data_IF_215898577010
#
_entry.id   IF_215898577010
#
_cell.length_a   1.000
_cell.length_b   1.000
_cell.length_c   1.000
_cell.angle_alpha   90.00
_cell.angle_beta   90.00
_cell.angle_gamma   90.00
#
_symmetry.space_group_name_H-M   'P 1'
#
loop_
_entity.id
_entity.type
_entity.pdbx_description
1 polymer ?
#
# COMPACT_ATOMS: atom_id res chain seq x y z
N UNK A 1 -14.10 34.11 21.87
CA UNK A 1 -14.44 34.14 20.19
C UNK A 1 -14.56 32.49 20.19
N UNK A 2 -16.00 31.85 20.01
CA UNK A 2 -16.33 30.27 19.67
C UNK A 2 -15.08 30.10 18.38
N UNK A 3 -14.46 29.15 18.16
CA UNK A 3 -14.29 28.50 17.73
C UNK A 3 -15.20 27.89 16.58
N UNK A 4 -16.46 27.43 17.06
CA UNK A 4 -17.74 26.55 17.01
C UNK A 4 -18.26 26.78 15.54
N UNK A 5 -17.65 28.01 15.37
CA UNK A 5 -18.93 28.90 13.90
C UNK A 5 -17.96 28.65 12.93
N UNK A 6 -16.76 28.13 12.76
CA UNK A 6 -16.01 27.82 11.46
C UNK A 6 -16.42 26.87 10.87
N UNK A 7 -17.39 26.06 10.69
CA UNK A 7 -18.05 24.64 10.04
C UNK A 7 -18.92 25.21 9.07
N UNK A 8 -19.98 26.39 9.34
CA UNK A 8 -20.60 26.56 8.88
C UNK A 8 -20.97 28.12 7.48
N UNK A 9 -19.56 28.65 7.80
CA UNK A 9 -19.40 29.74 6.91
C UNK A 9 -18.94 29.20 5.57
N UNK A 10 -18.60 27.83 5.35
CA UNK A 10 -18.71 27.18 4.18
C UNK A 10 -20.05 26.69 3.25
N UNK A 11 -21.14 26.96 4.11
CA UNK A 11 -22.39 26.06 3.62
C UNK A 11 -23.66 26.95 3.70
N UNK A 12 -23.05 28.31 3.74
CA UNK A 12 -24.29 29.76 2.91
C UNK A 12 -24.31 29.65 1.65
N UNK A 13 -25.28 29.61 1.60
CA UNK A 13 -26.05 29.88 -0.30
C UNK A 13 -24.70 30.38 -1.20
N UNK A 14 -24.34 31.46 -0.26
CA UNK A 14 -23.24 31.79 -1.21
C UNK A 14 -21.92 31.52 -1.44
N UNK A 15 -21.78 30.70 -0.84
CA UNK A 15 -20.54 29.77 -0.59
C UNK A 15 -20.90 28.44 -1.82
N UNK A 16 -21.59 27.72 -1.36
CA UNK A 16 -22.69 26.84 -2.15
C UNK A 16 -22.74 27.34 -3.78
N UNK A 17 -23.02 28.41 -4.31
CA UNK A 17 -23.02 29.13 -5.46
C UNK A 17 -21.41 29.43 -6.21
N UNK A 18 -20.75 30.01 -5.33
CA UNK A 18 -19.39 30.13 -5.79
C UNK A 18 -18.68 29.01 -5.89
N UNK A 19 -19.14 27.76 -4.97
CA UNK A 19 -18.27 26.18 -5.47
C UNK A 19 -18.63 25.77 -6.30
N UNK A 20 -19.90 25.88 -6.99
CA UNK A 20 -21.32 25.41 -8.09
C UNK A 20 -20.77 25.86 -9.63
N UNK A 21 -19.87 26.93 -9.06
CA UNK A 21 -19.81 28.07 -10.75
C UNK A 21 -18.29 27.67 -10.80
N UNK A 22 -17.28 27.57 -9.98
CA UNK A 22 -15.95 26.86 -9.55
C UNK A 22 -15.38 25.59 -10.29
N UNK A 23 -16.12 24.68 -9.41
CA UNK A 23 -16.65 23.16 -10.28
C UNK A 23 -16.63 23.48 -11.62
N UNK A 24 -17.86 24.00 -12.31
CA UNK A 24 -17.80 24.22 -13.48
C UNK A 24 -16.66 25.06 -14.19
N UNK A 25 -16.34 26.20 -14.29
CA UNK A 25 -14.45 26.13 -14.40
C UNK A 25 -13.83 25.15 -14.48
N UNK A 26 -13.69 24.58 -13.53
CA UNK A 26 -12.47 23.88 -13.36
C UNK A 26 -12.76 22.25 -13.80
N UNK A 27 -13.92 22.16 -13.99
CA UNK A 27 -14.24 20.71 -14.32
C UNK A 27 -13.70 20.27 -16.10
N UNK A 28 -13.82 21.94 -16.97
CA UNK A 28 -13.26 21.70 -18.29
C UNK A 28 -11.80 21.89 -18.15
N UNK A 29 -11.40 21.60 -17.19
CA UNK A 29 -9.64 22.11 -17.24
C UNK A 29 -9.11 20.73 -16.43
N UNK A 30 -9.44 20.18 -15.82
CA UNK A 30 -8.94 19.66 -14.38
C UNK A 30 -8.05 18.56 -14.47
N UNK A 31 -8.56 17.99 -16.18
CA UNK A 31 -7.14 16.85 -17.04
C UNK A 31 -5.98 17.95 -16.83
N UNK A 32 -5.51 18.94 -17.38
CA UNK A 32 -4.37 19.86 -17.34
C UNK A 32 -3.58 20.27 -16.06
N UNK A 33 -5.01 20.27 -15.08
CA UNK A 33 -4.49 20.67 -13.81
C UNK A 33 -3.84 19.21 -13.25
N UNK A 34 -4.47 18.40 -13.28
CA UNK A 34 -3.80 17.18 -12.95
C UNK A 34 -2.24 16.69 -13.85
N UNK A 35 -2.22 16.94 -14.98
CA UNK A 35 -0.77 16.87 -15.56
C UNK A 35 0.18 18.03 -15.06
N UNK A 36 -0.65 19.57 -14.78
CA UNK A 36 0.58 20.16 -14.42
C UNK A 36 0.38 19.63 -12.80
N UNK A 37 0.11 18.78 -12.24
CA UNK A 37 0.33 18.35 -10.61
C UNK A 37 1.35 17.18 -10.81
N UNK A 38 1.24 16.05 -11.50
CA UNK A 38 2.53 14.92 -11.70
C UNK A 38 3.23 15.91 -12.49
N UNK A 39 3.60 16.52 -13.46
CA UNK A 39 4.69 17.32 -13.99
C UNK A 39 5.54 18.45 -12.05
N UNK A 40 4.52 18.62 -11.67
CA UNK A 40 5.27 19.52 -10.00
C UNK A 40 5.80 18.35 -9.13
N UNK A 41 5.41 16.98 -9.36
CA UNK A 41 5.91 16.07 -8.58
C UNK A 41 7.23 15.51 -8.96
N UNK A 42 7.54 15.80 -10.64
CA UNK A 42 9.01 15.22 -11.12
C UNK A 42 10.12 15.85 -10.21
N UNK A 43 9.95 17.35 -9.61
CA UNK A 43 11.02 17.52 -8.49
C UNK A 43 11.30 17.04 -7.57
N UNK A 44 10.37 16.16 -7.01
CA UNK A 44 10.49 14.99 -5.76
C UNK A 44 11.19 13.68 -5.94
N UNK A 45 12.32 13.78 -5.58
CA UNK A 45 12.77 12.46 -5.48
C UNK A 45 11.45 11.32 -5.29
N UNK A 46 11.08 11.44 -4.07
CA UNK A 46 10.21 10.29 -3.37
C UNK A 46 8.63 10.27 -3.76
N UNK A 47 8.48 11.18 -4.96
CA UNK A 47 7.13 11.38 -5.53
C UNK A 47 7.39 10.52 -7.29
N UNK A 48 8.86 10.65 -7.67
CA UNK A 48 9.00 9.80 -8.58
C UNK A 48 9.46 8.54 -8.39
N UNK A 49 10.39 7.93 -7.45
CA UNK A 49 10.32 6.49 -6.85
C UNK A 49 8.80 5.95 -6.73
N UNK A 50 8.05 6.07 -6.54
CA UNK A 50 6.37 5.63 -6.21
C UNK A 50 5.76 6.04 -7.73
N UNK A 51 5.93 6.81 -8.69
CA UNK A 51 5.23 7.05 -9.77
C UNK A 51 6.16 5.93 -11.02
N UNK A 52 7.31 5.70 -11.30
CA UNK A 52 7.91 4.79 -11.54
C UNK A 52 7.93 3.82 -11.68
N UNK A 53 6.99 2.90 -10.59
CA UNK A 53 6.67 1.70 -10.54
C UNK A 53 5.16 1.63 -11.17
N UNK A 54 4.63 2.32 -11.19
CA UNK A 54 3.42 2.23 -11.84
C UNK A 54 3.26 1.49 -13.38
N UNK A 55 2.68 1.18 -14.02
CA UNK A 55 2.54 0.47 -15.43
C UNK A 55 1.67 2.22 -16.18
N UNK A 56 1.68 2.54 -17.35
CA UNK A 56 1.17 3.76 -17.91
C UNK A 56 -0.30 3.47 -18.13
N UNK A 57 -0.98 2.24 -17.98
CA UNK A 57 -2.50 2.63 -17.25
C UNK A 57 -2.89 2.77 -15.78
N UNK A 58 -2.35 1.87 -14.70
CA UNK A 58 -2.19 2.51 -13.39
C UNK A 58 -2.07 4.16 -13.51
N UNK A 59 -1.21 4.21 -14.28
CA UNK A 59 -0.82 6.29 -13.98
C UNK A 59 -1.76 6.93 -15.01
N UNK A 60 -2.45 6.62 -15.91
CA UNK A 60 -3.73 6.65 -16.19
C UNK A 60 -4.75 6.61 -15.57
N UNK A 61 -4.92 5.73 -14.50
CA UNK A 61 -6.61 5.55 -13.87
C UNK A 61 -5.60 6.40 -12.56
N UNK A 62 -4.53 6.77 -12.30
CA UNK A 62 -4.32 7.09 -10.90
C UNK A 62 -4.55 8.71 -11.28
N UNK A 63 -4.57 9.43 -12.42
CA UNK A 63 -4.92 10.74 -12.70
C UNK A 63 -6.17 10.83 -13.02
N UNK A 64 -6.83 9.78 -13.21
CA UNK A 64 -8.54 9.99 -13.71
C UNK A 64 -8.97 10.32 -12.15
N UNK A 65 -8.61 9.19 -11.04
CA UNK A 65 -8.71 9.52 -9.32
C UNK A 65 -8.49 10.44 -9.10
N UNK A 66 -6.99 11.75 -9.44
CA UNK A 66 -7.09 12.71 -8.77
C UNK A 66 -7.74 13.56 -9.42
N UNK A 67 -7.98 13.75 -10.60
CA UNK A 67 -9.22 14.51 -11.31
C UNK A 67 -10.75 14.28 -10.44
N UNK A 68 -10.84 13.18 -9.69
CA UNK A 68 -11.95 12.83 -9.47
C UNK A 68 -11.74 14.00 -7.83
N UNK A 69 -10.22 14.34 -7.25
CA UNK A 69 -10.46 14.09 -5.84
C UNK A 69 -10.30 15.71 -6.19
N UNK A 70 -9.99 16.35 -7.19
CA UNK A 70 -9.77 17.97 -7.23
C UNK A 70 -10.83 18.31 -7.01
N UNK A 71 -12.27 17.62 -7.96
CA UNK A 71 -13.53 17.94 -8.27
C UNK A 71 -14.38 17.88 -6.48
N UNK A 72 -13.85 17.01 -6.25
CA UNK A 72 -14.75 16.71 -4.34
C UNK A 72 -14.21 17.67 -3.90
N UNK A 73 -12.81 18.27 -4.24
CA UNK A 73 -12.26 18.99 -3.20
C UNK A 73 -13.26 20.63 -3.43
N UNK A 74 -13.78 20.90 -4.58
CA UNK A 74 -14.86 22.10 -5.12
C UNK A 74 -16.69 21.70 -4.75
N UNK A 75 -16.69 20.27 -4.64
CA UNK A 75 -18.22 19.82 -4.36
C UNK A 75 -19.03 20.51 -4.04
N UNK A 76 -19.81 21.40 -4.30
CA UNK A 76 -21.06 22.06 -3.53
C UNK A 76 -22.17 20.99 -2.68
N UNK A 77 -22.08 21.51 -1.34
CA UNK A 77 -23.00 20.39 -1.03
C UNK A 77 -22.47 19.30 -0.09
N UNK A 78 -20.94 18.69 -0.26
CA UNK A 78 -20.35 17.71 0.33
C UNK A 78 -19.98 18.32 1.56
N UNK A 79 -20.85 17.29 2.36
CA UNK A 79 -21.02 17.46 4.28
C UNK A 79 -18.98 17.26 4.30
N UNK A 80 -18.92 18.30 5.35
CA UNK A 80 -17.13 18.10 5.53
C UNK A 80 -17.31 16.35 6.23
N UNK A 81 -18.10 15.82 6.81
CA UNK A 81 -17.26 14.80 7.19
C UNK A 81 -17.46 13.44 6.11
N UNK A 82 -18.23 13.63 5.09
CA UNK A 82 -18.09 12.99 4.00
C UNK A 82 -16.87 12.99 3.04
N UNK A 83 -15.99 14.42 3.01
CA UNK A 83 -15.08 14.82 2.64
C UNK A 83 -13.61 13.88 3.72
N UNK A 84 -14.12 14.28 5.02
CA UNK A 84 -13.00 13.59 6.07
C UNK A 84 -13.08 11.92 5.81
N UNK A 85 -13.85 11.08 5.55
CA UNK A 85 -14.39 9.57 4.97
C UNK A 85 -13.08 9.36 3.86
N UNK A 86 -13.23 10.44 3.14
CA UNK A 86 -12.23 9.90 1.60
C UNK A 86 -11.25 10.06 1.83
N UNK A 87 -10.94 11.09 2.01
CA UNK A 87 -9.51 11.94 2.62
C UNK A 87 -8.65 10.98 3.44
N UNK A 88 -9.38 10.20 4.44
CA UNK A 88 -8.88 9.45 5.56
C UNK A 88 -8.53 7.78 4.86
N UNK A 89 -9.58 8.03 3.94
CA UNK A 89 -9.74 6.26 2.86
C UNK A 89 -8.08 6.44 2.22
N UNK A 90 -8.01 7.86 1.59
CA UNK A 90 -6.77 8.31 0.32
C UNK A 90 -5.46 8.33 1.42
N UNK A 91 -5.59 8.75 2.52
CA UNK A 91 -4.68 9.14 3.44
C UNK A 91 -3.39 7.25 3.37
N UNK A 92 -5.03 6.56 4.26
CA UNK A 92 -3.96 5.07 4.83
C UNK A 92 -3.95 3.89 3.11
N UNK A 93 -4.60 4.67 2.09
CA UNK A 93 -3.95 4.16 0.91
C UNK A 93 -2.41 4.60 0.57
N UNK A 94 -2.23 5.89 0.85
CA UNK A 94 -0.99 6.45 0.48
C UNK A 94 0.19 6.06 1.50
N UNK A 95 -0.62 5.47 2.77
CA UNK A 95 0.88 5.25 3.87
C UNK A 95 0.74 3.75 3.29
N UNK A 96 -0.17 2.55 3.06
CA UNK A 96 0.39 1.79 2.87
C UNK A 96 0.99 1.21 1.35
N UNK A 97 1.36 2.63 0.50
CA UNK A 97 2.44 2.11 -0.44
C UNK A 97 3.28 3.05 -0.19
N UNK A 98 3.52 3.42 1.03
CA UNK A 98 4.55 4.17 1.18
C UNK A 98 4.89 5.42 1.01
N UNK A 99 3.63 6.78 0.30
CA UNK A 99 4.01 7.46 0.24
C UNK A 99 4.35 8.48 1.33
N UNK A 100 5.08 9.49 1.06
CA UNK A 100 6.21 10.18 1.78
C UNK A 100 4.85 11.54 2.43
N UNK A 101 4.66 11.77 3.94
CA UNK A 101 3.35 12.69 3.96
C UNK A 101 4.07 14.12 3.55
N UNK A 102 5.58 14.02 2.51
CA UNK A 102 5.79 15.60 2.70
C UNK A 102 5.58 15.54 0.77
N UNK A 103 5.14 14.34 0.32
CA UNK A 103 4.73 14.60 -1.14
C UNK A 103 3.18 15.25 -0.95
N UNK A 104 2.45 14.53 0.24
CA UNK A 104 1.19 14.80 0.38
C UNK A 104 0.98 16.46 0.58
N UNK A 105 1.90 17.33 1.11
CA UNK A 105 1.61 18.25 1.77
C UNK A 105 2.59 19.40 0.29
N UNK A 106 3.01 18.98 -0.26
CA UNK A 106 3.70 19.68 -1.41
C UNK A 106 2.31 19.31 -2.92
N UNK A 107 1.59 17.95 -2.72
CA UNK A 107 0.03 18.11 -3.70
C UNK A 107 -0.84 19.10 -3.57
N UNK A 108 -0.73 19.38 -2.10
CA UNK A 108 -1.67 20.40 -1.46
C UNK A 108 -1.76 21.35 -1.67
N UNK A 109 -0.05 22.16 -1.82
CA UNK A 109 0.20 22.87 -1.79
C UNK A 109 0.09 23.59 -3.68
N UNK A 110 -0.10 22.68 -4.40
CA UNK A 110 0.07 22.56 -5.77
C UNK A 110 -1.21 23.11 -6.00
N UNK A 111 -2.63 22.46 -5.52
CA UNK A 111 -3.97 22.77 -5.49
C UNK A 111 -4.46 23.95 -5.18
N UNK A 112 -3.91 24.24 -3.76
CA UNK A 112 -4.09 25.99 -3.61
C UNK A 112 -3.48 26.73 -4.43
N UNK A 113 -2.41 26.72 -5.49
CA UNK A 113 -2.32 27.73 -6.23
C UNK A 113 -2.52 27.70 -7.54
N UNK A 114 -3.20 26.25 -7.66
CA UNK A 114 -3.60 26.04 -9.18
C UNK A 114 -5.50 26.53 -8.91
N UNK A 115 -5.95 26.36 -7.98
CA UNK A 115 -7.42 26.87 -7.53
C UNK A 115 -7.44 28.78 -7.71
N UNK A 116 -6.33 29.48 -6.50
CA UNK A 116 -6.51 30.36 -6.42
C UNK A 116 -5.88 31.28 -7.77
N UNK A 117 -5.31 31.02 -8.97
CA UNK A 117 -5.05 31.38 -10.02
C UNK A 117 -5.84 31.39 -10.86
N UNK A 118 -7.33 30.38 -10.65
CA UNK A 118 -8.50 30.10 -11.89
C UNK A 118 -9.74 31.09 -11.03
N UNK A 119 -9.34 31.81 -9.88
CA UNK A 119 -10.71 32.49 -9.71
C UNK A 119 -10.45 34.72 -9.66
N UNK A 120 -11.65 34.91 -9.93
CA UNK A 120 -11.68 36.43 -10.05
C UNK A 120 -11.42 37.09 -8.84
N UNK A 121 -10.93 38.59 -8.84
CA UNK A 121 -10.73 39.15 -7.65
C UNK A 121 -11.64 39.41 -6.99
N UNK A 122 -12.99 39.82 -7.23
CA UNK A 122 -14.43 39.98 -6.91
C UNK A 122 -14.30 38.75 -5.64
N UNK A 123 -13.92 37.80 -6.26
CA UNK A 123 -14.27 36.49 -5.18
C UNK A 123 -13.62 35.49 -4.89
N UNK A 124 -12.26 36.37 -4.72
CA UNK A 124 -11.03 35.72 -4.29
C UNK A 124 -11.07 35.95 -2.49
N UNK A 125 -11.36 36.73 -1.58
CA UNK A 125 -11.45 36.34 -0.61
C UNK A 125 -11.98 35.13 0.06
N UNK A 126 -13.58 35.14 -0.55
CA UNK A 126 -13.98 33.77 -0.13
C UNK A 126 -13.78 32.64 -0.45
N UNK A 127 -13.60 32.37 -1.93
CA UNK A 127 -12.71 31.40 -2.45
C UNK A 127 -12.03 30.86 -1.77
N UNK A 128 -10.53 31.89 -1.54
CA UNK A 128 -9.50 31.31 -0.57
C UNK A 128 -9.97 30.92 1.09
N UNK A 129 -10.80 31.81 1.43
CA UNK A 129 -11.16 30.76 3.04
C UNK A 129 -12.03 29.57 3.05
N UNK A 130 -12.63 29.55 1.66
CA UNK A 130 -12.87 28.02 1.24
C UNK A 130 -12.24 27.08 1.00
N UNK A 131 -11.43 27.28 0.51
CA UNK A 131 -10.51 26.18 -0.33
C UNK A 131 -9.49 26.11 0.73
N UNK A 132 -9.26 27.12 1.42
CA UNK A 132 -8.12 27.09 2.35
C UNK A 132 -8.09 25.62 3.51
N UNK A 133 -9.53 26.09 3.99
CA UNK A 133 -10.47 25.39 5.00
C UNK A 133 -10.77 23.93 4.29
N UNK A 134 -11.21 23.45 3.18
CA UNK A 134 -11.34 22.35 2.61
C UNK A 134 -9.87 21.37 2.37
N UNK A 135 -8.83 22.12 1.93
CA UNK A 135 -7.71 21.34 1.71
C UNK A 135 -6.86 21.59 2.89
N UNK A 136 -7.11 22.23 4.19
CA UNK A 136 -6.21 22.00 5.02
C UNK A 136 -7.20 21.07 5.95
N UNK A 137 -8.27 20.66 5.94
CA UNK A 137 -9.45 19.37 6.22
C UNK A 137 -9.14 18.28 5.39
N UNK A 138 -8.68 18.24 3.99
CA UNK A 138 -8.28 17.41 3.33
C UNK A 138 -6.76 17.10 3.97
N UNK A 139 -6.08 17.37 4.18
CA UNK A 139 -4.57 16.62 4.44
C UNK A 139 -4.48 16.41 5.98
N UNK A 140 -5.40 16.90 6.96
CA UNK A 140 -5.27 16.84 7.93
C UNK A 140 -6.32 15.25 8.05
N UNK A 141 -7.33 14.62 7.11
CA UNK A 141 -8.04 13.78 7.31
C UNK A 141 -6.93 13.06 6.60
N UNK A 142 -6.37 13.24 5.55
CA UNK A 142 -5.28 12.01 4.93
C UNK A 142 -4.11 11.90 5.97
N UNK A 143 -3.50 12.68 6.97
CA UNK A 143 -2.92 12.23 8.08
C UNK A 143 -3.56 11.57 9.28
N UNK A 144 -4.90 11.44 9.63
CA UNK A 144 -5.18 10.22 10.49
C UNK A 144 -5.41 9.47 9.79
N UNK A 145 -5.35 9.11 8.48
CA UNK A 145 -5.41 7.66 7.58
C UNK A 145 -4.10 6.86 7.75
N UNK A 146 -3.08 8.05 7.96
CA UNK A 146 -1.48 7.69 8.33
C UNK A 146 -1.44 6.72 9.29
N UNK A 147 -2.01 7.02 10.26
CA UNK A 147 -1.99 6.74 11.59
C UNK A 147 -3.25 5.33 12.10
N UNK A 148 -4.01 5.31 11.44
CA UNK A 148 -5.09 4.19 11.15
C UNK A 148 -4.01 3.16 10.81
N UNK A 149 -3.56 3.59 9.65
CA UNK A 149 -2.38 2.63 8.99
C UNK A 149 -1.13 1.99 9.97
N UNK A 150 -0.81 2.83 10.54
CA UNK A 150 0.39 2.53 11.51
C UNK A 150 -0.08 2.13 12.70
N UNK A 151 -1.20 2.26 12.87
CA UNK A 151 -2.33 1.29 14.33
C UNK A 151 -2.44 0.10 13.88
N UNK A 152 -2.81 0.24 12.81
CA UNK A 152 -3.48 -1.39 11.89
C UNK A 152 -1.87 -2.01 11.95
N UNK A 153 -1.19 -1.56 11.99
CA UNK A 153 0.39 -2.27 11.57
C UNK A 153 0.77 -2.64 12.76
N UNK A 154 1.25 -1.97 13.70
CA UNK A 154 1.45 -2.51 14.66
C UNK A 154 0.47 -3.84 15.52
N UNK A 155 -0.61 -3.61 15.08
CA UNK A 155 -1.72 -4.54 16.05
C UNK A 155 -1.85 -6.10 15.23
N UNK A 156 -1.30 -5.96 14.02
CA UNK A 156 -1.28 -6.81 12.54
C UNK A 156 -0.01 -7.78 13.37
N UNK A 157 1.09 -6.99 13.59
CA UNK A 157 2.54 -7.43 14.15
C UNK A 157 2.67 -8.43 15.03
N UNK A 158 1.62 -7.52 15.97
CA UNK A 158 1.59 -8.05 17.67
C UNK A 158 0.38 -9.61 17.61
N UNK A 159 -0.49 -9.59 16.73
CA UNK A 159 -1.75 -10.67 16.66
C UNK A 159 -0.47 -11.53 15.69
N UNK A 160 0.82 -11.59 15.48
CA UNK A 160 1.79 -12.14 15.00
C UNK A 160 2.12 -13.22 15.70
N UNK A 161 2.13 -13.30 17.24
CA UNK A 161 2.67 -13.92 17.88
C UNK A 161 3.02 -15.37 17.97
N UNK A 162 4.16 -16.09 18.44
CA UNK A 162 4.06 -17.52 18.35
C UNK A 162 2.87 -18.35 19.31
N UNK A 163 1.92 -18.62 18.29
CA UNK A 163 0.91 -19.73 18.86
C UNK A 163 1.18 -21.04 20.32
N UNK A 164 0.49 -21.51 20.75
CA UNK A 164 0.48 -22.53 21.10
C UNK A 164 0.69 -23.70 20.40
N UNK A 165 0.39 -23.66 19.04
CA UNK A 165 0.09 -24.33 17.86
C UNK A 165 1.60 -24.92 17.27
N UNK A 166 2.61 -23.63 17.38
CA UNK A 166 3.96 -23.76 17.11
C UNK A 166 5.23 -24.12 18.46
N UNK A 167 4.34 -24.37 19.65
CA UNK A 167 5.48 -23.97 20.96
C UNK A 167 4.76 -25.62 21.72
N UNK A 168 3.95 -26.32 21.25
CA UNK A 168 3.29 -27.59 21.88
C UNK A 168 3.82 -28.95 21.85
N UNK A 169 3.75 -29.90 22.52
CA UNK A 169 4.81 -30.87 22.08
C UNK A 169 3.40 -31.93 21.02
N UNK A 170 2.67 -31.49 20.69
CA UNK A 170 2.06 -31.87 19.28
C UNK A 170 2.33 -30.92 18.01
N UNK A 171 2.72 -30.16 17.93
CA UNK A 171 3.02 -29.03 17.30
C UNK A 171 4.03 -29.89 15.84
N UNK A 172 3.31 -29.12 14.68
CA UNK A 172 3.91 -29.68 13.45
C UNK A 172 4.42 -28.34 12.52
N UNK A 173 5.64 -28.59 11.82
CA UNK A 173 6.03 -27.40 10.89
C UNK A 173 5.02 -27.00 9.79
N UNK A 174 3.95 -27.87 9.29
CA UNK A 174 3.36 -27.10 8.45
C UNK A 174 1.77 -26.47 9.00
N UNK A 175 1.74 -26.73 10.04
CA UNK A 175 0.58 -26.51 11.07
C UNK A 175 0.96 -24.75 11.73
N UNK A 176 2.12 -24.84 12.33
CA UNK A 176 2.59 -23.94 12.19
C UNK A 176 2.72 -22.77 11.07
N UNK A 177 3.02 -23.09 9.86
CA UNK A 177 3.20 -22.23 9.08
C UNK A 177 1.45 -21.76 8.07
N UNK A 178 1.12 -22.64 8.63
CA UNK A 178 -0.40 -22.68 8.44
C UNK A 178 -1.68 -22.01 9.19
N UNK A 179 -1.30 -21.39 10.19
CA UNK A 179 -1.44 -20.68 11.21
C UNK A 179 -1.25 -19.26 11.02
N UNK A 180 0.74 -18.93 11.15
CA UNK A 180 1.12 -17.47 10.18
C UNK A 180 0.21 -17.30 9.15
N UNK A 181 0.74 -18.07 8.01
CA UNK A 181 -0.37 -17.39 7.22
C UNK A 181 -1.61 -17.21 6.65
N UNK A 182 -2.13 -17.94 7.90
CA UNK A 182 -4.15 -17.33 7.67
C UNK A 182 -3.79 -16.18 8.68
N UNK A 183 -3.02 -15.62 9.44
CA UNK A 183 -2.77 -14.57 9.75
C UNK A 183 -2.35 -13.05 9.10
N UNK A 184 -1.19 -13.97 8.32
CA UNK A 184 -0.57 -12.87 7.18
C UNK A 184 -2.36 -12.54 6.36
N UNK A 185 -2.66 -14.04 6.01
CA UNK A 185 -3.76 -13.70 4.84
C UNK A 185 -4.80 -12.40 5.41
N UNK A 186 -4.95 -11.93 6.60
CA UNK A 186 -6.16 -10.96 7.14
C UNK A 186 -5.31 -9.75 7.03
N UNK A 187 -4.32 -9.55 6.75
CA UNK A 187 -3.60 -8.21 6.41
C UNK A 187 -4.09 -7.96 5.31
N UNK A 188 -4.26 -6.70 4.99
CA UNK A 188 -5.22 -6.01 3.89
C UNK A 188 -4.09 -5.51 3.02
N UNK A 189 -4.83 -6.07 1.68
CA UNK A 189 -4.09 -6.33 0.24
C UNK A 189 -3.05 -7.55 0.01
N UNK A 190 -3.28 -8.25 1.14
CA UNK A 190 -2.71 -9.65 0.86
C UNK A 190 -3.83 -10.17 0.11
N UNK A 191 -2.69 -11.00 -0.58
CA UNK A 191 -4.19 -11.72 -1.42
C UNK A 191 -3.52 -13.35 -1.90
N UNK A 192 -1.82 -13.69 -1.37
CA UNK A 192 -1.83 -14.96 -1.25
C UNK A 192 -0.20 -14.88 -0.56
N UNK A 193 -0.34 -16.40 0.15
CA UNK A 193 1.22 -16.24 1.30
C UNK A 193 1.53 -17.71 0.78
N UNK A 194 2.48 -17.73 0.63
CA UNK A 194 3.61 -18.96 0.74
C UNK A 194 4.44 -19.22 1.59
N UNK A 195 4.75 -20.03 2.63
CA UNK A 195 5.82 -19.98 3.33
C UNK A 195 6.38 -21.94 3.68
N UNK A 196 7.66 -22.12 2.82
CA UNK A 196 8.72 -23.06 2.70
C UNK A 196 9.52 -22.68 3.54
N UNK A 197 10.98 -23.89 2.78
CA UNK A 197 12.29 -23.73 3.35
C UNK A 197 12.87 -24.59 1.74
N UNK A 198 14.20 -24.45 1.73
CA UNK A 198 14.73 -24.77 0.86
C UNK A 198 15.93 -25.13 1.76
N UNK A 199 16.13 -27.01 1.06
CA UNK A 199 16.87 -27.88 1.58
C UNK A 199 17.83 -28.61 0.48
N UNK A 200 18.67 -28.06 0.52
CA UNK A 200 19.66 -28.09 -0.69
C UNK A 200 19.11 -27.60 -2.24
N UNK A 201 18.90 -28.50 -3.15
CA UNK A 201 18.61 -28.03 -4.57
C UNK A 201 16.99 -27.81 -4.47
N UNK A 202 16.26 -28.99 -3.10
CA UNK A 202 14.82 -28.85 -3.31
C UNK A 202 14.61 -27.74 -2.53
N UNK A 203 13.11 -27.10 -2.97
CA UNK A 203 12.31 -25.91 -2.78
C UNK A 203 11.06 -26.77 -2.37
N UNK A 204 10.68 -26.68 -0.88
CA UNK A 204 9.79 -27.45 -0.59
C UNK A 204 8.54 -26.19 0.05
N UNK A 205 7.19 -26.51 -0.19
CA UNK A 205 6.45 -25.31 0.52
C UNK A 205 5.60 -26.14 1.47
N UNK A 206 5.77 -25.43 2.79
CA UNK A 206 5.16 -25.91 3.91
C UNK A 206 3.93 -26.02 4.06
N UNK A 207 3.37 -24.16 3.47
CA UNK A 207 1.58 -24.32 3.41
C UNK A 207 1.92 -22.89 2.35
N UNK A 208 0.60 -22.88 1.80
CA UNK A 208 -0.01 -22.13 0.62
C UNK A 208 -0.87 -21.54 1.32
N UNK A 209 -1.84 -20.28 1.20
CA UNK A 209 -3.18 -19.57 1.11
C UNK A 209 -3.59 -18.53 0.33
N UNK A 210 -4.25 -18.17 -0.06
CA UNK A 210 -4.91 -17.45 -1.24
C UNK A 210 -4.57 -17.76 -2.44
N UNK A 211 -4.62 -16.75 -3.56
CA UNK A 211 -4.23 -16.26 -4.48
C UNK A 211 -2.52 -16.36 -4.82
N UNK A 212 -2.09 -17.58 -4.97
CA UNK A 212 -0.66 -18.04 -4.84
C UNK A 212 -0.17 -18.69 -6.66
N UNK A 213 -0.11 -17.68 -7.50
CA UNK A 213 0.12 -17.90 -9.55
C UNK A 213 1.73 -18.56 -9.24
N UNK A 214 1.60 -19.52 -9.82
CA UNK A 214 3.32 -20.33 -10.09
C UNK A 214 3.19 -21.45 -8.83
N UNK A 215 2.60 -21.40 -7.50
CA UNK A 215 2.77 -22.64 -6.91
C UNK A 215 1.22 -23.67 -7.06
N UNK A 216 1.98 -24.79 -7.26
CA UNK A 216 0.76 -25.73 -7.89
C UNK A 216 0.30 -26.23 -6.25
N UNK A 217 -1.09 -26.47 -6.64
CA UNK A 217 -2.03 -26.50 -5.75
C UNK A 217 -1.96 -28.04 -4.90
N UNK A 218 -1.15 -28.88 -6.10
CA UNK A 218 -1.92 -30.83 -5.62
C UNK A 218 -0.11 -30.96 -5.30
N UNK A 219 0.82 -31.03 -5.94
CA UNK A 219 2.15 -31.24 -5.93
C UNK A 219 2.89 -30.16 -5.13
N UNK A 220 1.92 -28.95 -4.88
CA UNK A 220 3.39 -27.88 -3.63
C UNK A 220 4.49 -27.41 -4.66
N UNK A 221 4.32 -28.08 -6.15
CA UNK A 221 5.98 -27.73 -6.64
C UNK A 221 5.57 -25.96 -7.09
N UNK A 222 6.75 -25.40 -7.09
CA UNK A 222 7.16 -23.80 -7.52
C UNK A 222 7.43 -23.94 -8.81
N UNK A 223 6.99 -23.39 -9.98
CA UNK A 223 7.88 -22.76 -11.01
C UNK A 223 8.71 -22.41 -11.19
N UNK A 224 9.73 -22.51 -12.45
CA UNK A 224 10.99 -22.39 -12.56
C UNK A 224 11.66 -20.54 -11.98
N UNK A 225 10.78 -20.31 -12.15
CA UNK A 225 10.91 -18.39 -12.12
C UNK A 225 10.93 -18.00 -10.83
N UNK A 226 10.10 -18.25 -10.54
CA UNK A 226 9.54 -18.48 -8.90
C UNK A 226 11.05 -18.94 -7.58
N UNK A 227 11.27 -20.13 -8.54
CA UNK A 227 12.27 -20.84 -7.81
C UNK A 227 13.20 -20.26 -7.70
N UNK A 228 13.74 -19.52 -8.64
CA UNK A 228 15.09 -18.94 -8.55
C UNK A 228 14.90 -17.68 -7.90
N UNK A 229 13.70 -16.74 -7.47
CA UNK A 229 13.98 -15.74 -6.66
C UNK A 229 13.72 -16.44 -4.99
N UNK A 230 13.08 -17.46 -5.04
CA UNK A 230 13.35 -18.38 -3.64
C UNK A 230 14.66 -18.97 -3.20
N UNK A 231 14.90 -19.68 -4.39
CA UNK A 231 17.01 -19.71 -4.07
C UNK A 231 18.03 -18.44 -4.14
N UNK A 232 17.59 -17.37 -4.57
CA UNK A 232 18.56 -16.58 -4.48
C UNK A 232 18.39 -15.61 -3.14
N UNK A 233 16.78 -15.70 -2.84
CA UNK A 233 17.01 -15.30 -0.95
C UNK A 233 17.60 -16.06 -0.20
N UNK A 234 17.42 -17.35 -0.63
CA UNK A 234 18.11 -17.96 0.71
C UNK A 234 19.61 -18.10 0.45
N UNK A 235 20.30 -18.32 -0.54
CA UNK A 235 21.75 -17.83 -0.79
C UNK A 235 22.03 -16.77 -0.22
N UNK A 236 21.51 -15.39 -0.82
CA UNK A 236 22.12 -14.49 -0.38
C UNK A 236 21.70 -13.79 0.87
N UNK A 237 20.34 -13.99 1.32
CA UNK A 237 20.10 -13.87 2.58
C UNK A 237 19.07 -12.33 2.63
N UNK A 238 18.82 -12.23 1.58
CA UNK A 238 18.24 -10.24 1.00
C UNK A 238 16.92 -10.99 0.49
N UNK A 239 15.95 -10.15 1.00
CA UNK A 239 14.78 -10.26 0.39
C UNK A 239 14.94 -9.35 -1.11
N UNK A 240 13.97 -10.02 -1.69
CA UNK A 240 13.67 -10.11 -3.69
C UNK A 240 12.21 -8.76 -3.55
N UNK A 241 12.12 -8.05 -3.98
CA UNK A 241 10.72 -7.34 -4.61
C UNK A 241 10.37 -6.74 -5.59
N UNK A 242 9.42 -7.53 -5.76
CA UNK A 242 8.96 -7.34 -7.37
C UNK A 242 7.88 -5.66 -7.45
N UNK A 243 8.17 -4.96 -7.34
CA UNK A 243 7.38 -4.00 -7.04
C UNK A 243 6.01 -3.54 -7.87
N UNK A 244 6.12 -3.60 -9.30
CA UNK A 244 4.77 -4.17 -10.15
C UNK A 244 5.87 -5.44 -10.74
N UNK A 245 4.95 -6.56 -11.18
CA UNK A 245 4.75 -7.58 -11.52
C UNK A 245 4.92 -7.53 -13.24
N UNK A 246 4.34 -6.25 -13.90
CA UNK A 246 4.27 -6.16 -15.41
C UNK A 246 5.83 -5.37 -16.00
N UNK A 247 6.52 -5.09 -14.94
CA UNK A 247 7.90 -4.49 -15.70
C UNK A 247 8.74 -5.62 -14.92
N UNK A 248 8.39 -6.47 -14.78
CA UNK A 248 9.28 -7.58 -13.32
C UNK A 248 10.10 -8.31 -14.71
N UNK A 249 11.56 -7.95 -15.05
CA UNK A 249 12.17 -8.91 -15.70
C UNK A 249 12.35 -10.61 -15.31
N UNK A 250 12.13 -10.96 -14.32
CA UNK A 250 12.60 -11.78 -13.59
C UNK A 250 10.90 -12.88 -13.55
N UNK A 251 9.58 -12.31 -14.20
CA UNK A 251 8.49 -12.60 -14.17
C UNK A 251 7.81 -12.25 -15.72
N UNK A 252 8.36 -13.31 -16.80
CA UNK A 252 8.26 -12.97 -18.21
C UNK A 252 6.90 -14.09 -18.38
N UNK A 253 6.47 -13.56 -19.68
CA UNK A 253 5.11 -14.63 -20.35
C UNK A 253 4.13 -14.92 -19.80
N UNK A 254 3.82 -16.68 -19.38
CA UNK A 254 2.95 -16.58 -18.69
C UNK A 254 2.61 -16.28 -17.16
N UNK A 255 3.58 -16.58 -16.65
CA UNK A 255 3.73 -16.33 -14.98
C UNK A 255 3.69 -15.12 -14.53
N UNK A 256 3.95 -14.14 -15.65
CA UNK A 256 3.41 -12.61 -15.58
C UNK A 256 1.80 -12.77 -15.47
N UNK A 257 1.08 -12.87 -17.02
CA UNK A 257 -0.18 -12.87 -17.20
C UNK A 257 -0.96 -13.50 -16.51
N UNK A 258 -0.44 -14.69 -15.32
CA UNK A 258 -1.62 -15.31 -14.61
C UNK A 258 -1.27 -14.57 -13.53
N UNK A 259 -0.59 -14.04 -12.81
CA UNK A 259 0.02 -12.95 -11.57
C UNK A 259 -1.16 -12.07 -11.98
N UNK A 260 -1.22 -11.15 -13.60
CA UNK A 260 -1.70 -9.60 -13.39
C UNK A 260 -3.57 -10.55 -13.72
N UNK A 261 -4.32 -11.17 -14.32
CA UNK A 261 -5.46 -12.01 -14.18
C UNK A 261 -5.88 -12.54 -13.23
N UNK A 262 -4.76 -12.54 -12.20
CA UNK A 262 -5.21 -13.15 -10.78
C UNK A 262 -5.38 -11.67 -9.87
N UNK A 263 -5.17 -10.50 -10.60
CA UNK A 263 -5.33 -9.12 -9.76
C UNK A 263 -3.48 -9.14 -8.48
N UNK A 264 -3.09 -9.87 -8.88
CA UNK A 264 -1.62 -9.92 -8.44
C UNK A 264 -0.77 -8.88 -9.40
N UNK A 265 -0.11 -7.87 -8.43
CA UNK A 265 0.46 -6.33 -8.76
C UNK A 265 1.50 -6.25 -8.49
N UNK A 266 2.40 -6.68 -7.05
CA UNK A 266 3.56 -6.93 -6.76
C UNK A 266 3.44 -8.58 -5.77
N UNK A 267 5.20 -9.12 -5.96
CA UNK A 267 5.50 -9.90 -5.07
C UNK A 267 6.79 -9.40 -4.08
N UNK A 268 6.75 -9.74 -2.85
CA UNK A 268 7.66 -9.78 -1.88
C UNK A 268 8.25 -11.66 -1.56
N UNK A 269 9.45 -11.35 -1.64
CA UNK A 269 10.04 -12.92 -0.71
C UNK A 269 11.17 -12.36 -0.02
N UNK A 270 11.23 -12.56 1.29
CA UNK A 270 11.93 -12.78 2.55
C UNK A 270 12.66 -13.85 2.78
N UNK A 271 13.56 -13.91 3.16
CA UNK A 271 14.38 -14.68 4.21
C UNK A 271 13.35 -14.63 5.74
N UNK A 272 13.45 -15.69 6.04
CA UNK A 272 12.72 -16.06 7.58
C UNK A 272 13.77 -16.73 8.21
N UNK A 273 14.22 -15.64 9.17
CA UNK A 273 15.56 -15.84 9.90
C UNK A 273 14.70 -16.31 11.75
N UNK A 274 15.52 -17.14 12.22
CA UNK A 274 15.07 -17.76 13.29
C UNK A 274 16.17 -17.00 14.32
N UNK A 275 16.02 -16.60 15.79
CA UNK A 275 16.69 -15.75 16.81
C UNK A 275 17.42 -16.23 16.85
N UNK A 276 18.50 -17.40 15.97
CA UNK A 276 19.65 -17.96 16.24
C UNK A 276 20.75 -17.43 14.76
N UNK A 277 20.01 -16.35 14.08
CA UNK A 277 20.50 -15.52 12.53
C UNK A 277 20.79 -16.64 11.42
N UNK A 278 19.98 -17.96 11.46
CA UNK A 278 19.97 -19.07 10.54
C UNK A 278 18.58 -18.78 10.18
N UNK A 279 18.74 -18.86 8.36
CA UNK A 279 17.38 -19.29 7.81
C UNK A 279 16.87 -20.23 8.26
N UNK A 280 15.73 -20.40 8.47
CA UNK A 280 14.94 -21.18 8.70
C UNK A 280 13.82 -21.80 7.61
N UNK A 281 13.78 -20.66 6.95
CA UNK A 281 12.61 -20.74 5.72
C UNK A 281 12.42 -19.29 4.97
N UNK A 282 11.96 -19.29 3.66
CA UNK A 282 11.17 -18.23 3.38
C UNK A 282 9.95 -17.76 3.06
N UNK A 283 9.74 -16.45 3.15
CA UNK A 283 8.20 -16.09 3.27
C UNK A 283 7.87 -15.21 1.76
N UNK A 284 6.99 -16.03 0.90
CA UNK A 284 6.27 -15.21 -0.23
C UNK A 284 4.98 -14.29 -0.10
N UNK A 285 5.06 -13.82 -0.33
CA UNK A 285 3.68 -12.92 -0.01
C UNK A 285 2.89 -11.68 -1.18
N UNK A 286 2.14 -12.36 -2.25
CA UNK A 286 1.18 -11.53 -3.11
C UNK A 286 0.36 -10.50 -2.48
N UNK A 287 0.49 -9.31 -3.37
CA UNK A 287 -0.34 -7.98 -3.28
C UNK A 287 -1.14 -7.68 -4.45
N UNK A 288 -2.45 -7.20 -3.70
CA UNK A 288 -3.03 -6.65 -5.03
C UNK A 288 -2.41 -5.24 -5.45
N UNK A 289 -1.84 -5.00 -5.08
CA UNK A 289 -1.35 -3.10 -6.01
C UNK A 289 0.35 -3.14 -5.85
N UNK A 290 0.48 -2.63 -6.85
CA UNK A 290 2.12 -2.11 -7.50
C UNK A 290 2.44 -1.30 -5.83
N UNK A 291 4.08 -1.42 -5.79
CA UNK A 291 4.89 -0.82 -4.74
C UNK A 291 4.13 -1.32 -2.91
N UNK A 292 3.79 -2.77 -2.92
CA UNK A 292 3.28 -2.90 -1.59
C UNK A 292 4.85 -2.99 -0.60
N UNK A 293 5.53 -3.22 -1.56
CA UNK A 293 6.99 -3.27 -0.38
C UNK A 293 7.97 -1.50 -0.40
N UNK A 294 7.28 -0.78 -1.57
CA UNK A 294 8.19 0.52 -1.42
C UNK A 294 7.79 1.42 -0.57
N UNK A 295 9.00 1.88 0.23
CA UNK A 295 9.68 2.92 1.33
C UNK A 295 10.05 1.80 2.45
N UNK A 296 10.81 2.78 3.63
CA UNK A 296 11.36 2.14 4.29
C UNK A 296 10.44 1.45 5.57
N UNK A 297 9.31 2.33 5.68
CA UNK A 297 8.31 1.47 6.37
C UNK A 297 7.81 0.08 6.52
N UNK A 298 7.51 -0.03 5.13
CA UNK A 298 6.77 -1.11 4.83
C UNK A 298 7.96 -2.26 4.15
N UNK A 299 9.25 -1.76 3.96
CA UNK A 299 10.43 -2.77 3.93
C UNK A 299 10.80 -3.43 5.87
N UNK A 300 10.88 -2.40 6.50
CA UNK A 300 10.54 -2.77 8.14
C UNK A 300 9.69 -3.80 8.37
N UNK A 301 7.77 -3.50 7.80
CA UNK A 301 7.26 -3.88 8.26
C UNK A 301 7.59 -5.66 7.87
N UNK A 302 7.67 -5.95 6.98
CA UNK A 302 7.22 -6.97 5.95
C UNK A 302 8.89 -7.93 6.96
N UNK A 303 9.66 -7.42 6.71
CA UNK A 303 11.16 -7.87 7.48
C UNK A 303 10.60 -7.73 8.59
N UNK A 304 10.04 -7.48 9.77
CA UNK A 304 9.78 -7.84 11.04
C UNK A 304 8.15 -8.77 11.06
N UNK A 305 7.99 -8.93 10.15
CA UNK A 305 6.83 -10.76 9.62
C UNK A 305 7.96 -11.40 9.50
N UNK A 306 8.49 -11.43 8.70
CA UNK A 306 9.78 -12.75 8.09
C UNK A 306 10.45 -12.97 9.08
N UNK A 307 10.88 -12.15 10.13
CA UNK A 307 11.37 -12.72 11.54
C UNK A 307 10.47 -13.35 12.32
N UNK A 308 9.46 -12.91 12.76
CA UNK A 308 8.69 -13.60 13.58
C UNK A 308 8.24 -15.00 13.06
N UNK A 309 7.74 -15.16 11.77
CA UNK A 309 7.84 -16.33 11.03
C UNK A 309 9.20 -17.10 11.14
N UNK A 310 10.08 -16.65 10.83
CA UNK A 310 11.90 -17.44 11.15
C UNK A 310 11.79 -17.68 12.44
N UNK A 311 11.31 -16.94 13.24
CA UNK A 311 11.35 -17.62 14.75
C UNK A 311 10.49 -18.75 15.12
N UNK A 312 9.41 -18.82 14.37
CA UNK A 312 7.97 -19.65 14.97
C UNK A 312 8.43 -21.36 14.09
N UNK A 313 9.14 -21.16 13.23
CA UNK A 313 9.56 -22.52 11.98
C UNK A 313 10.80 -22.68 13.27
N UNK A 314 11.95 -21.96 13.59
CA UNK A 314 12.74 -22.63 14.56
C UNK A 314 12.27 -23.04 15.39
N UNK A 315 11.50 -22.29 16.22
CA UNK A 315 10.94 -22.78 17.68
C UNK A 315 10.23 -24.89 17.37
N UNK A 316 9.37 -24.97 16.20
CA UNK A 316 9.14 -25.72 16.07
C UNK A 316 10.33 -27.14 15.49
N UNK A 317 11.13 -26.49 14.64
CA UNK A 317 12.32 -27.77 14.01
C UNK A 317 13.21 -27.64 14.92
N UNK A 318 13.59 -27.14 15.87
CA UNK A 318 14.63 -27.29 16.96
C UNK A 318 14.05 -28.51 17.48
N UNK A 319 13.00 -28.88 17.80
CA UNK A 319 12.39 -30.20 18.24
C UNK A 319 12.52 -31.44 17.60
N UNK A 320 12.78 -31.25 16.71
CA UNK A 320 12.75 -32.31 15.57
C UNK A 320 14.07 -33.02 15.88
N UNK A 321 14.76 -32.51 16.37
CA UNK A 321 16.27 -33.11 16.78
C UNK A 321 16.46 -33.35 18.06
N UNK A 322 15.89 -33.49 19.19
CA UNK A 322 16.23 -33.91 20.42
C UNK A 322 14.57 -34.88 20.66
#
# INVERSE_FOLDING_TARGET
MDTDLLPYAAYNNRAIELLSRMQAIISEQANDAVESFYRSLNDIPEAQSIISILSEDDFYFLKRKQVQHLLLLLSPGTAMTDQALLSRSAGYRHASIGVDQIVLKKASEHYLKYLLNSIERRDFSMFYQLVTMRLAFDIKSQIDGYKDYELYYINAIDGLGVDSECIGPAADVNSCARNMARKIMQIQFVEGVVIGNVDGEVVDVFYRLGITPGVDRHTRRMRLELLKIVTSVWEDRNPVYIQNVENCPLLEGHDMRRCLSAGIRSIGVWPCQGAGGHVEGYLMIFFKYPGAMHGEQNIMYWSTISQKVGSALEAVMARRIT
#
